data_IF_996131524440
#
_entry.id   IF_996131524440
#
_cell.length_a   1.000
_cell.length_b   1.000
_cell.length_c   1.000
_cell.angle_alpha   90.00
_cell.angle_beta   90.00
_cell.angle_gamma   90.00
#
_symmetry.space_group_name_H-M   'P 1'
#
loop_
_entity.id
_entity.type
_entity.pdbx_description
1 polymer ?
#
# COMPACT_ATOMS: atom_id res chain seq x y z
N UNK A 1 -3.69 13.99 7.23
CA UNK A 1 -5.27 13.39 7.14
C UNK A 1 -5.85 14.51 6.61
N UNK A 2 -6.54 14.02 5.77
CA UNK A 2 -7.70 14.99 4.36
C UNK A 2 -9.02 14.50 4.36
N UNK A 3 -9.91 14.69 4.62
CA UNK A 3 -11.12 13.85 4.68
C UNK A 3 -11.17 13.28 2.82
N UNK A 4 -11.73 12.06 2.67
CA UNK A 4 -12.26 11.95 1.56
C UNK A 4 -13.25 12.51 1.01
N UNK A 5 -14.32 13.07 1.51
CA UNK A 5 -15.47 13.74 0.95
C UNK A 5 -15.81 14.92 2.46
N UNK A 6 -16.61 15.83 1.75
CA UNK A 6 -17.32 17.18 2.71
C UNK A 6 -18.42 17.19 2.53
N UNK A 7 -19.02 17.50 3.33
CA UNK A 7 -20.61 18.21 3.33
C UNK A 7 -20.90 18.86 2.73
N UNK A 8 -20.23 20.16 2.02
CA UNK A 8 -20.18 21.79 1.80
C UNK A 8 -19.58 21.70 0.59
N UNK A 9 -19.08 20.26 0.02
CA UNK A 9 -18.95 20.00 -1.24
C UNK A 9 -17.78 20.73 -1.62
N UNK A 10 -16.90 21.12 -0.66
CA UNK A 10 -15.27 21.31 -0.92
C UNK A 10 -14.39 20.79 0.62
N UNK A 11 -14.08 20.75 0.28
CA UNK A 11 -12.49 19.72 1.47
C UNK A 11 -11.62 21.51 1.46
N UNK A 12 -11.71 21.90 3.07
CA UNK A 12 -11.21 23.08 3.23
C UNK A 12 -9.94 22.59 4.04
N UNK A 13 -9.17 23.23 4.47
CA UNK A 13 -7.70 23.27 5.06
C UNK A 13 -8.26 22.94 6.55
N UNK A 14 -9.11 23.86 6.81
CA UNK A 14 -9.73 23.45 7.98
C UNK A 14 -10.04 21.90 8.50
N UNK A 15 -10.65 21.49 7.69
CA UNK A 15 -11.03 19.96 7.78
C UNK A 15 -9.46 19.28 7.74
N UNK A 16 -8.74 19.33 7.50
CA UNK A 16 -7.25 19.03 7.61
C UNK A 16 -6.64 18.57 9.02
N UNK A 17 -6.13 17.52 8.80
CA UNK A 17 -5.39 17.49 10.46
C UNK A 17 -3.87 16.96 10.15
N UNK A 18 -3.29 17.36 11.10
CA UNK A 18 -1.82 16.68 10.79
C UNK A 18 -1.08 15.90 11.84
N UNK A 19 -1.53 14.36 11.67
CA UNK A 19 -1.67 13.68 12.98
C UNK A 19 0.00 13.29 13.51
N UNK A 20 0.84 13.71 13.06
CA UNK A 20 2.11 13.38 13.25
C UNK A 20 3.35 14.48 12.86
N UNK A 21 4.48 14.54 12.99
CA UNK A 21 6.03 15.08 12.34
C UNK A 21 6.92 14.12 11.87
N UNK A 22 7.38 14.64 10.75
CA UNK A 22 8.38 14.01 10.13
C UNK A 22 7.93 13.69 8.73
N UNK A 23 8.74 13.53 7.57
CA UNK A 23 8.66 13.19 6.32
C UNK A 23 7.58 12.10 5.99
N UNK A 24 8.26 11.82 4.39
CA UNK A 24 7.19 10.74 4.04
C UNK A 24 7.28 9.41 4.64
N UNK A 25 6.17 8.54 4.76
CA UNK A 25 6.25 7.30 5.46
C UNK A 25 4.70 6.85 5.75
N UNK A 26 4.66 5.46 6.61
CA UNK A 26 3.37 4.85 6.29
C UNK A 26 2.35 5.22 7.39
N UNK A 27 1.40 5.52 7.02
CA UNK A 27 0.18 5.60 8.08
C UNK A 27 -0.65 4.25 8.61
N UNK A 28 -0.57 4.39 9.93
CA UNK A 28 -1.85 2.95 9.82
C UNK A 28 -2.61 3.54 10.69
N UNK A 29 -4.15 3.74 10.27
CA UNK A 29 -5.41 3.96 11.61
C UNK A 29 -5.99 2.59 11.77
N UNK A 30 -5.82 2.94 13.04
CA UNK A 30 -6.41 1.54 14.11
C UNK A 30 -8.03 1.49 13.12
N UNK A 31 -8.33 -0.05 13.42
CA UNK A 31 -9.34 -0.76 12.73
C UNK A 31 -10.43 -0.21 12.94
N UNK A 32 -10.66 -0.19 14.71
CA UNK A 32 -11.70 -0.05 15.25
C UNK A 32 -12.11 1.15 16.27
N UNK A 33 -10.94 2.09 15.91
CA UNK A 33 -10.57 3.31 16.95
C UNK A 33 -9.64 4.06 15.75
N UNK A 34 -10.60 5.00 14.31
CA UNK A 34 -9.74 5.47 13.58
C UNK A 34 -8.88 6.86 14.45
N UNK A 35 -9.11 7.36 15.45
CA UNK A 35 -8.52 8.53 16.35
C UNK A 35 -6.86 8.09 16.70
N UNK A 36 -7.27 7.04 17.05
CA UNK A 36 -5.27 6.28 16.86
C UNK A 36 -4.69 5.76 15.72
N UNK A 37 -3.80 6.59 15.17
CA UNK A 37 -2.81 6.89 14.17
C UNK A 37 -1.40 6.54 14.86
N UNK A 38 -1.10 5.57 13.63
CA UNK A 38 0.60 5.33 13.63
C UNK A 38 1.30 6.14 12.60
N UNK A 39 2.45 6.51 12.85
CA UNK A 39 3.01 7.05 11.64
C UNK A 39 4.15 7.06 11.94
N UNK A 40 5.12 6.36 10.75
CA UNK A 40 6.34 6.18 10.59
C UNK A 40 7.16 7.19 9.84
N UNK A 41 8.05 7.58 10.38
CA UNK A 41 8.50 8.55 9.22
C UNK A 41 10.71 8.46 9.72
N UNK A 42 11.46 8.50 8.83
CA UNK A 42 12.80 8.43 9.18
C UNK A 42 13.15 9.35 8.62
N UNK A 43 14.37 9.92 9.06
CA UNK A 43 15.12 11.89 8.93
C UNK A 43 14.72 12.78 9.63
N UNK A 44 14.10 13.76 8.93
CA UNK A 44 13.96 14.77 10.26
C UNK A 44 13.27 14.73 11.02
N UNK A 45 12.25 13.22 11.09
CA UNK A 45 11.46 12.81 12.15
C UNK A 45 12.49 12.75 13.77
N UNK A 46 12.02 13.44 14.88
CA UNK A 46 12.69 12.81 16.25
C UNK A 46 12.86 11.07 16.68
N UNK A 47 13.90 11.19 16.78
CA UNK A 47 13.58 9.35 17.57
C UNK A 47 14.84 8.67 16.57
N UNK A 48 15.26 8.76 16.07
CA UNK A 48 16.26 7.97 14.94
C UNK A 48 15.57 7.16 14.19
N UNK A 49 16.39 5.80 14.10
CA UNK A 49 16.27 4.76 13.09
C UNK A 49 14.93 3.98 14.03
N UNK A 50 13.86 3.60 13.16
CA UNK A 50 12.69 3.02 13.25
C UNK A 50 11.80 3.99 14.07
N UNK A 51 11.76 5.38 13.95
CA UNK A 51 10.85 6.21 14.60
C UNK A 51 10.12 6.18 14.38
N UNK A 52 8.62 6.11 15.51
CA UNK A 52 7.47 5.90 15.36
C UNK A 52 6.89 6.34 16.11
N UNK A 53 5.70 7.75 15.95
CA UNK A 53 4.73 7.68 16.47
C UNK A 53 3.34 7.52 16.24
N UNK A 54 2.78 7.23 17.87
CA UNK A 54 1.36 7.11 18.35
C UNK A 54 0.86 8.54 18.70
N UNK A 55 -0.57 8.53 17.65
CA UNK A 55 -1.42 10.15 17.57
C UNK A 55 -2.66 9.46 18.03
N UNK A 56 -3.17 10.61 19.08
CA UNK A 56 -4.62 10.54 19.55
C UNK A 56 -5.42 11.64 19.10
N UNK A 57 -6.22 11.63 18.21
CA UNK A 57 -6.85 12.64 17.16
C UNK A 57 -7.69 13.18 18.50
N UNK A 58 -8.69 12.35 19.32
CA UNK A 58 -8.96 12.90 20.54
C UNK A 58 -8.85 14.02 21.62
N UNK A 59 -7.70 13.55 21.87
CA UNK A 59 -6.80 14.35 22.79
C UNK A 59 -5.36 15.38 22.47
N UNK A 60 -5.49 14.97 20.98
CA UNK A 60 -4.29 15.49 20.02
C UNK A 60 -2.63 15.43 20.94
N UNK A 61 -2.83 14.82 21.72
CA UNK A 61 -0.98 13.84 21.99
C UNK A 61 -0.35 13.33 21.03
N UNK A 62 0.85 13.35 20.92
CA UNK A 62 1.49 12.48 20.15
C UNK A 62 2.89 12.00 21.28
N UNK A 63 2.97 10.69 20.99
CA UNK A 63 3.89 9.79 21.73
C UNK A 63 4.95 9.43 20.72
N UNK A 64 6.23 9.31 20.87
CA UNK A 64 7.06 8.48 20.40
C UNK A 64 6.90 7.64 20.87
N UNK A 65 6.71 6.23 20.18
CA UNK A 65 7.28 4.91 20.52
C UNK A 65 7.91 4.05 19.73
N UNK A 66 9.01 4.76 19.15
CA UNK A 66 10.11 3.89 18.40
C UNK A 66 10.37 2.33 18.66
N UNK A 67 10.44 1.55 17.60
CA UNK A 67 11.42 0.13 18.01
C UNK A 67 12.79 -0.09 18.35
N UNK A 68 13.97 0.75 18.13
CA UNK A 68 14.90 1.03 18.24
C UNK A 68 15.45 2.17 18.40
N UNK A 69 15.49 3.11 19.17
CA UNK A 69 15.86 4.73 19.31
C UNK A 69 17.60 4.18 19.06
N UNK A 70 18.00 4.61 17.91
CA UNK A 70 19.78 4.66 17.88
C UNK A 70 19.88 5.55 16.65
N UNK A 71 20.56 6.65 17.03
CA UNK A 71 20.90 7.55 15.76
C UNK A 71 22.25 6.76 15.26
N UNK A 72 21.64 6.83 13.77
CA UNK A 72 22.42 6.75 12.45
C UNK A 72 23.53 7.62 11.77
N UNK A 73 23.08 8.30 11.85
CA UNK A 73 24.05 9.37 11.01
C UNK A 73 24.92 9.72 10.82
N UNK A 74 25.78 9.24 9.42
CA UNK A 74 27.40 8.79 9.69
C UNK A 74 27.38 7.35 9.87
N UNK A 75 26.76 6.54 9.91
CA UNK A 75 27.01 5.25 10.00
C UNK A 75 26.63 4.49 8.61
N UNK A 76 27.74 3.10 8.98
CA UNK A 76 27.23 2.64 7.43
C UNK A 76 26.32 1.07 8.31
N UNK A 77 25.13 1.11 6.84
CA UNK A 77 24.17 0.29 7.83
C UNK A 77 24.39 -1.19 8.09
N UNK A 78 26.31 -2.08 7.62
CA UNK A 78 26.48 -3.15 8.70
C UNK A 78 26.89 -2.66 10.25
N UNK A 79 27.06 -1.61 10.18
CA UNK A 79 27.63 -0.98 11.89
C UNK A 79 25.90 -0.90 12.65
N UNK A 80 25.04 -0.72 12.09
CA UNK A 80 23.53 -0.39 12.88
C UNK A 80 22.95 -1.78 13.29
N UNK A 81 22.41 -1.62 14.60
CA UNK A 81 21.25 -3.38 14.58
C UNK A 81 20.39 -3.33 13.76
N UNK A 82 19.74 -2.33 13.86
CA UNK A 82 18.81 -2.82 12.55
C UNK A 82 18.51 -1.44 11.81
N UNK A 83 18.08 -2.15 10.47
CA UNK A 83 18.10 -1.07 9.44
C UNK A 83 16.42 -0.86 9.27
N UNK A 84 16.34 0.39 9.22
CA UNK A 84 14.67 0.66 8.57
C UNK A 84 15.36 1.75 7.52
N UNK A 85 13.98 1.32 6.55
CA UNK A 85 14.04 2.53 4.93
C UNK A 85 12.97 3.08 5.42
N UNK A 86 13.01 4.99 4.66
CA UNK A 86 12.51 5.72 4.93
C UNK A 86 11.13 5.66 5.09
N UNK A 87 11.14 4.95 4.00
CA UNK A 87 9.16 4.60 4.11
C UNK A 87 9.05 2.81 4.62
N UNK A 88 9.44 2.64 5.50
CA UNK A 88 9.20 1.21 6.13
C UNK A 88 7.82 1.26 6.36
N UNK A 89 6.99 -0.53 6.29
CA UNK A 89 5.67 -0.53 6.54
C UNK A 89 5.51 -0.52 7.62
N UNK A 90 4.31 -0.43 8.31
CA UNK A 90 3.58 -0.53 9.52
C UNK A 90 1.97 -1.17 8.93
N UNK A 91 1.91 -1.69 10.32
CA UNK A 91 -0.05 -2.40 9.86
C UNK A 91 -0.37 -3.15 10.97
N UNK A 92 -1.58 -2.62 11.11
CA UNK A 92 -2.47 -3.88 12.38
C UNK A 92 -2.81 -4.87 11.74
N UNK A 93 -2.72 -5.93 12.62
CA UNK A 93 -3.27 -6.81 12.52
C UNK A 93 -4.65 -6.59 12.08
N UNK A 94 -4.94 -7.80 11.08
CA UNK A 94 -6.94 -8.01 11.06
C UNK A 94 -7.54 -8.55 11.79
N UNK A 95 -6.88 -9.63 12.65
CA UNK A 95 -7.42 -10.08 13.96
C UNK A 95 -8.00 -9.97 15.34
N UNK A 96 -6.65 -8.56 15.77
CA UNK A 96 -6.75 -7.76 16.77
C UNK A 96 -6.40 -6.91 16.74
N UNK A 97 -6.93 -5.33 16.88
CA UNK A 97 -7.09 -4.23 16.98
C UNK A 97 -5.67 -3.73 17.69
N UNK A 98 -5.37 -4.27 18.82
CA UNK A 98 -4.48 -3.84 19.51
C UNK A 98 -3.17 -4.60 19.16
N UNK A 99 -2.79 -4.94 18.16
CA UNK A 99 -1.21 -5.70 17.13
C UNK A 99 -0.96 -4.31 16.37
N UNK A 100 0.10 -4.43 16.46
CA UNK A 100 0.86 -3.60 15.13
C UNK A 100 2.22 -3.77 15.17
N UNK A 101 2.24 -4.48 13.50
CA UNK A 101 3.36 -4.71 13.22
C UNK A 101 4.53 -3.20 12.26
N UNK A 102 5.82 -3.50 12.84
CA UNK A 102 6.58 -2.87 11.77
C UNK A 102 7.66 -3.00 11.39
N UNK A 103 8.52 -2.81 10.04
CA UNK A 103 9.33 -3.82 9.95
C UNK A 103 10.33 -2.77 9.30
N UNK A 104 11.61 -3.08 9.93
CA UNK A 104 13.11 -3.34 9.39
C UNK A 104 13.66 -4.13 7.92
N UNK A 105 14.51 -3.98 8.86
CA UNK A 105 15.13 -5.81 8.07
C UNK A 105 14.56 -6.88 8.54
N UNK A 106 13.82 -7.00 9.73
CA UNK A 106 13.33 -7.95 10.76
C UNK A 106 11.50 -7.33 10.86
N UNK A 107 11.27 -8.13 10.99
CA UNK A 107 9.28 -7.67 11.56
C UNK A 107 9.84 -7.48 12.95
N UNK A 108 8.84 -6.44 13.40
CA UNK A 108 8.62 -6.10 14.65
C UNK A 108 7.45 -6.31 15.04
N UNK A 109 6.38 -6.70 16.41
CA UNK A 109 5.69 -6.68 16.74
C UNK A 109 5.10 -5.85 18.36
N UNK A 110 4.46 -5.02 18.01
CA UNK A 110 3.81 -4.76 19.46
C UNK A 110 2.21 -4.92 20.36
N UNK A 111 1.74 -5.38 21.69
CA UNK A 111 0.28 -5.67 21.89
C UNK A 111 0.41 -4.94 22.79
N UNK A 112 0.72 -3.69 23.11
CA UNK A 112 0.34 -2.70 24.72
C UNK A 112 1.28 -1.23 23.74
N UNK A 113 0.39 -0.74 22.68
CA UNK A 113 0.55 0.29 21.79
C UNK A 113 2.10 0.67 21.78
N UNK A 114 2.80 -0.11 21.70
CA UNK A 114 4.59 0.42 21.26
C UNK A 114 5.11 0.84 22.72
N UNK A 115 4.83 0.02 23.87
CA UNK A 115 5.52 0.53 24.87
C UNK A 115 6.86 -0.59 24.74
N UNK A 116 6.85 -1.82 24.28
CA UNK A 116 7.59 -2.35 23.98
C UNK A 116 7.10 -3.40 22.42
N UNK A 117 8.53 -3.60 22.36
CA UNK A 117 8.48 -4.42 21.01
C UNK A 117 9.02 -5.80 21.00
N UNK A 118 8.37 -6.67 19.98
CA UNK A 118 8.89 -7.81 19.62
C UNK A 118 9.64 -8.32 18.87
N UNK A 119 10.99 -8.76 18.41
CA UNK A 119 11.48 -8.88 17.48
C UNK A 119 10.52 -10.74 16.81
N UNK A 120 9.66 -10.87 15.83
CA UNK A 120 9.07 -11.78 15.30
C UNK A 120 10.08 -12.68 14.24
N UNK A 121 11.07 -12.15 13.41
CA UNK A 121 11.53 -12.53 12.09
C UNK A 121 13.18 -12.60 12.14
N UNK A 122 14.03 -13.67 11.86
CA UNK A 122 15.21 -12.96 11.01
C UNK A 122 15.56 -11.51 10.63
N UNK A 123 16.93 -11.56 10.25
CA UNK A 123 17.39 -10.55 8.88
C UNK A 123 15.95 -11.28 7.69
N UNK A 124 15.23 -10.69 6.79
CA UNK A 124 14.34 -11.31 5.59
C UNK A 124 15.10 -10.94 4.64
N UNK A 125 16.16 -10.31 4.41
CA UNK A 125 17.29 -9.37 3.43
C UNK A 125 18.31 -10.26 2.87
N UNK A 126 18.60 -9.76 1.40
CA UNK A 126 20.00 -10.54 0.99
C UNK A 126 21.33 -10.19 1.76
N UNK A 127 20.55 -8.66 2.57
CA UNK A 127 22.05 -8.11 3.41
C UNK A 127 23.40 -8.54 2.94
N UNK A 128 23.59 -8.35 1.82
CA UNK A 128 25.26 -8.45 0.98
C UNK A 128 26.18 -7.99 1.18
N UNK A 129 26.99 -7.91 2.86
CA UNK A 129 28.14 -7.40 2.87
C UNK A 129 28.51 -6.35 2.09
N UNK A 130 29.24 -6.72 1.19
CA UNK A 130 29.68 -5.41 0.24
C UNK A 130 28.64 -4.25 0.11
N UNK A 131 27.71 -4.28 0.06
CA UNK A 131 26.69 -3.45 -0.33
C UNK A 131 26.30 -2.32 0.96
N UNK A 132 26.72 -3.28 2.02
CA UNK A 132 25.59 -2.18 3.34
C UNK A 132 27.26 -1.55 3.95
N UNK A 133 28.01 -0.78 3.03
CA UNK A 133 28.69 0.26 3.01
C UNK A 133 28.07 1.46 3.37
N UNK A 134 29.07 2.72 3.67
CA UNK A 134 28.44 4.28 3.63
C UNK A 134 28.41 4.50 2.04
N UNK A 135 27.20 5.23 2.11
CA UNK A 135 26.52 5.95 1.05
C UNK A 135 26.81 6.93 0.84
N UNK A 136 27.04 7.66 -0.45
CA UNK A 136 27.51 8.68 -1.01
C UNK A 136 28.36 8.66 -2.25
N UNK A 137 29.18 10.32 -2.37
CA UNK A 137 30.19 10.05 -3.33
C UNK A 137 30.93 10.67 -3.03
N UNK A 138 31.45 11.53 -3.55
CA UNK A 138 32.45 12.21 -3.15
C UNK A 138 32.75 12.89 -1.36
N UNK A 139 31.58 12.43 -1.25
CA UNK A 139 31.38 13.12 0.47
C UNK A 139 30.22 12.09 0.98
N UNK A 140 30.83 11.42 2.00
CA UNK A 140 29.59 10.44 2.86
C UNK A 140 28.57 11.14 3.23
N UNK A 141 27.42 10.40 2.77
CA UNK A 141 26.07 10.88 3.07
C UNK A 141 24.86 9.73 3.45
N UNK A 142 25.37 9.26 4.63
CA UNK A 142 24.75 8.48 5.91
C UNK A 142 23.85 8.81 6.58
N UNK A 143 22.59 9.26 6.12
CA UNK A 143 21.85 10.07 6.56
C UNK A 143 20.79 9.30 7.19
N UNK A 144 21.06 7.84 7.02
CA UNK A 144 19.40 6.73 7.66
C UNK A 144 18.42 6.64 6.65
N UNK A 145 18.31 7.23 6.00
CA UNK A 145 16.68 7.67 4.84
C UNK A 145 17.40 6.60 3.41
N UNK A 146 18.48 6.29 3.58
CA UNK A 146 19.30 5.38 2.43
C UNK A 146 20.06 4.12 2.46
N UNK A 147 19.22 3.78 3.27
CA UNK A 147 19.58 2.44 3.93
C UNK A 147 18.26 1.01 3.41
N UNK A 148 19.40 0.63 2.23
CA UNK A 148 18.53 -0.77 1.43
C UNK A 148 19.03 -2.12 2.84
N UNK A 149 18.43 -3.30 2.22
CA UNK A 149 18.34 -4.19 3.01
C UNK A 149 17.17 -3.88 4.18
N UNK A 150 15.95 -3.79 3.62
CA UNK A 150 14.86 -3.16 4.54
C UNK A 150 13.93 -4.19 3.84
N UNK A 151 12.80 -4.46 4.67
CA UNK A 151 11.41 -5.29 4.07
C UNK A 151 10.96 -3.85 3.80
N UNK A 152 10.08 -3.80 2.61
CA UNK A 152 9.95 -3.16 1.75
C UNK A 152 7.85 -3.15 1.76
N UNK A 153 7.24 -4.33 1.77
CA UNK A 153 6.26 -4.81 2.14
C UNK A 153 5.89 -5.64 3.02
N UNK A 154 4.75 -5.76 3.69
CA UNK A 154 4.67 -7.00 4.75
C UNK A 154 3.30 -6.54 5.02
N UNK A 155 2.30 -7.99 5.19
CA UNK A 155 0.79 -8.36 5.19
C UNK A 155 0.90 -9.73 5.86
N UNK A 156 -0.07 -9.37 7.13
CA UNK A 156 -0.67 -10.47 7.73
C UNK A 156 -1.98 -11.21 7.01
N UNK A 157 -2.29 -12.64 6.70
CA UNK A 157 -3.82 -12.60 6.66
C UNK A 157 -5.13 -12.37 6.95
N UNK A 158 -5.59 -11.69 6.18
CA UNK A 158 -7.10 -11.71 6.71
C UNK A 158 -7.74 -12.66 7.00
N UNK A 159 -7.39 -14.37 6.79
CA UNK A 159 -8.09 -15.54 6.19
C UNK A 159 -7.56 -16.10 7.99
N UNK A 160 -6.19 -15.92 8.32
CA UNK A 160 -5.81 -16.67 9.64
C UNK A 160 -4.77 -15.83 9.94
N UNK A 161 -5.53 -15.23 11.33
CA UNK A 161 -4.21 -14.99 12.38
C UNK A 161 -2.67 -15.82 12.37
N UNK A 162 -1.27 -14.92 12.42
CA UNK A 162 -0.32 -15.12 12.11
C UNK A 162 0.74 -15.59 11.09
N UNK A 163 -0.11 -16.15 10.54
CA UNK A 163 0.33 -16.12 9.16
C UNK A 163 0.79 -15.03 7.71
N UNK A 164 2.02 -14.74 8.03
CA UNK A 164 2.66 -13.38 7.22
C UNK A 164 3.09 -13.41 6.32
N UNK A 165 3.66 -12.58 5.34
CA UNK A 165 4.28 -12.35 3.74
C UNK A 165 4.70 -11.07 3.99
N UNK A 166 5.92 -11.07 3.51
CA UNK A 166 7.03 -10.15 3.67
C UNK A 166 7.95 -9.84 2.40
N UNK A 167 8.07 -8.99 1.93
CA UNK A 167 9.03 -8.72 0.34
C UNK A 167 10.38 -7.73 1.10
N UNK A 168 11.16 -7.73 0.17
CA UNK A 168 12.15 -7.15 0.14
C UNK A 168 12.50 -6.01 -0.84
N UNK A 169 13.24 -4.45 -0.08
CA UNK A 169 13.74 -3.75 -1.40
C UNK A 169 14.75 -4.52 -2.37
N UNK A 170 15.76 -5.68 -1.67
CA UNK A 170 16.67 -6.66 -2.48
C UNK A 170 16.27 -7.91 -3.28
N UNK A 171 14.74 -7.97 -3.02
CA UNK A 171 13.91 -8.68 -3.82
C UNK A 171 14.15 -10.26 -3.60
N UNK A 172 13.63 -10.55 -2.26
CA UNK A 172 13.28 -11.66 -1.64
C UNK A 172 11.84 -11.20 -0.55
N UNK A 173 11.09 -12.65 -1.22
CA UNK A 173 10.11 -12.94 -0.33
C UNK A 173 9.89 -13.92 0.57
N UNK A 174 9.36 -13.88 1.64
CA UNK A 174 9.23 -14.43 2.69
C UNK A 174 8.09 -15.02 3.57
N UNK A 175 7.47 -16.09 3.58
CA UNK A 175 5.99 -16.50 4.20
C UNK A 175 6.20 -17.25 5.74
N UNK A 176 5.14 -16.73 6.69
CA UNK A 176 5.06 -17.54 7.79
C UNK A 176 3.94 -17.92 8.38
N UNK A 177 3.44 -18.79 8.94
CA UNK A 177 2.96 -19.92 8.94
C UNK A 177 2.57 -19.89 10.58
N UNK A 178 3.12 -19.60 11.23
CA UNK A 178 3.30 -19.85 12.52
C UNK A 178 3.60 -18.48 13.40
N UNK A 179 3.24 -17.85 13.50
CA UNK A 179 3.27 -16.53 14.17
C UNK A 179 4.93 -15.55 14.45
N UNK A 180 5.50 -16.62 12.86
CA UNK A 180 6.87 -15.92 12.94
C UNK A 180 8.02 -16.10 13.60
N UNK A 181 7.41 -17.95 13.93
CA UNK A 181 8.76 -18.48 14.34
C UNK A 181 9.92 -19.14 13.04
N UNK A 182 9.04 -19.07 12.26
CA UNK A 182 9.27 -20.34 11.07
C UNK A 182 9.91 -19.18 9.61
N UNK A 183 10.07 -18.83 9.21
CA UNK A 183 10.59 -18.07 8.42
C UNK A 183 10.67 -19.04 6.63
N UNK A 184 10.21 -19.27 5.76
CA UNK A 184 10.39 -19.51 4.72
C UNK A 184 10.84 -18.19 3.34
N UNK A 185 11.71 -18.77 2.41
CA UNK A 185 11.40 -17.67 0.95
C UNK A 185 11.10 -18.73 -0.06
N UNK A 186 9.95 -17.77 -0.29
CA UNK A 186 9.12 -18.05 -1.65
C UNK A 186 9.40 -17.32 -2.87
N UNK A 187 10.80 -16.26 -2.66
CA UNK A 187 10.49 -15.76 -3.90
C UNK A 187 10.15 -16.24 -5.35
N UNK A 188 9.48 -15.85 -5.96
CA UNK A 188 9.52 -16.60 -7.40
C UNK A 188 10.70 -16.36 -8.13
N UNK A 189 10.84 -17.84 -8.81
CA UNK A 189 11.75 -18.23 -9.24
C UNK A 189 12.61 -17.50 -10.71
N UNK A 190 11.33 -16.84 -11.32
CA UNK A 190 11.22 -15.99 -12.54
C UNK A 190 11.84 -14.62 -12.41
N UNK A 191 11.72 -14.17 -11.28
CA UNK A 191 11.85 -13.11 -10.68
C UNK A 191 13.30 -12.42 -10.97
N UNK A 192 14.17 -11.11 -10.95
CA UNK A 192 15.16 -11.21 -11.67
C UNK A 192 15.73 -10.85 -10.31
N UNK A 193 17.13 -11.05 -10.02
CA UNK A 193 17.34 -10.37 -8.75
C UNK A 193 17.70 -8.91 -8.73
N UNK A 194 17.56 -8.29 -7.20
CA UNK A 194 17.65 -7.08 -7.02
C UNK A 194 16.30 -7.06 -7.38
N UNK A 195 14.94 -7.15 -7.33
CA UNK A 195 14.02 -6.53 -7.91
C UNK A 195 13.40 -5.99 -6.36
N UNK A 196 13.11 -4.80 -6.49
CA UNK A 196 12.10 -4.21 -5.02
C UNK A 196 11.04 -4.54 -5.71
N UNK A 197 10.34 -5.61 -4.19
CA UNK A 197 9.05 -5.90 -3.95
C UNK A 197 7.81 -4.98 -3.40
N UNK A 198 7.48 -4.19 -4.59
CA UNK A 198 6.71 -3.18 -4.21
C UNK A 198 5.39 -3.58 -3.28
N UNK A 199 4.90 -4.48 -3.35
CA UNK A 199 3.61 -4.43 -2.91
C UNK A 199 2.89 -6.22 -2.44
N UNK A 200 2.77 -6.64 -1.71
CA UNK A 200 2.36 -7.85 -1.74
C UNK A 200 0.88 -7.51 -1.07
N UNK A 201 -0.12 -8.26 -1.92
CA UNK A 201 -1.76 -7.92 -1.91
C UNK A 201 -2.09 -9.13 -1.51
N UNK A 202 -2.86 -9.48 -0.66
CA UNK A 202 -4.26 -11.27 -0.37
C UNK A 202 -5.04 -10.55 -0.67
N UNK A 203 -5.36 -11.98 -1.51
CA UNK A 203 -6.74 -11.80 -2.12
C UNK A 203 -8.08 -12.18 -0.53
N UNK A 204 -8.72 -11.25 -0.70
CA UNK A 204 -10.12 -11.31 0.69
C UNK A 204 -11.03 -12.35 0.45
N UNK A 205 -11.06 -12.92 -1.08
CA UNK A 205 -11.82 -13.91 -1.63
C UNK A 205 -11.37 -15.46 -1.46
N UNK A 206 -10.21 -15.52 -1.56
CA UNK A 206 -9.71 -16.86 -1.66
C UNK A 206 -8.16 -16.98 -0.47
N UNK A 207 -7.86 -18.32 0.18
CA UNK A 207 -7.14 -17.92 1.04
C UNK A 207 -6.48 -18.49 0.69
N UNK A 208 -4.77 -18.14 0.53
CA UNK A 208 -3.58 -18.45 0.18
C UNK A 208 -3.65 -17.73 -1.49
N UNK A 209 -4.21 -16.95 -2.03
CA UNK A 209 -4.53 -16.00 -2.94
C UNK A 209 -3.33 -14.97 -3.11
N UNK A 210 -2.47 -14.52 -3.76
CA UNK A 210 -1.59 -13.81 -3.74
C UNK A 210 -1.39 -12.94 -4.48
N UNK A 211 -1.34 -11.80 -4.58
CA UNK A 211 -0.38 -10.66 -5.70
C UNK A 211 0.56 -10.05 -5.38
N UNK A 212 1.91 -10.11 -6.13
CA UNK A 212 2.95 -9.07 -5.52
C UNK A 212 3.30 -8.57 -7.14
N UNK A 213 3.90 -7.31 -6.65
CA UNK A 213 4.28 -6.49 -8.15
C UNK A 213 5.34 -6.22 -7.25
N UNK A 214 6.44 -6.07 -8.29
CA UNK A 214 8.30 -5.43 -8.37
C UNK A 214 8.58 -4.73 -9.08
N UNK A 215 9.70 -3.99 -9.61
CA UNK A 215 10.00 -2.86 -10.34
C UNK A 215 11.66 -3.20 -9.87
N UNK A 216 12.51 -2.52 -10.99
CA UNK A 216 13.96 -2.47 -11.14
C UNK A 216 14.10 -1.56 -12.10
N UNK A 217 13.64 -0.39 -12.15
CA UNK A 217 13.96 0.92 -12.45
C UNK A 217 15.15 1.43 -12.18
N UNK A 218 15.55 1.39 -10.90
CA UNK A 218 17.09 1.68 -10.74
C UNK A 218 18.16 0.98 -10.74
N UNK A 219 17.48 0.17 -11.45
CA UNK A 219 18.69 -0.53 -12.38
C UNK A 219 18.53 -0.63 -13.96
N UNK A 220 17.77 0.56 -14.31
CA UNK A 220 17.26 0.55 -15.44
C UNK A 220 16.75 -0.82 -16.36
N UNK A 221 16.18 -1.05 -15.43
CA UNK A 221 15.50 -2.21 -15.93
C UNK A 221 13.76 -1.86 -15.64
N UNK A 222 12.74 -1.45 -16.71
CA UNK A 222 11.62 -0.76 -16.74
C UNK A 222 10.41 -1.88 -16.90
N UNK A 223 10.62 -3.13 -16.89
CA UNK A 223 9.76 -4.32 -17.37
C UNK A 223 9.02 -4.22 -16.18
N UNK A 224 7.44 -4.71 -16.53
CA UNK A 224 6.30 -4.87 -15.25
C UNK A 224 7.12 -6.10 -14.79
N UNK A 225 6.55 -6.52 -13.37
CA UNK A 225 6.82 -8.12 -13.03
C UNK A 225 5.32 -7.80 -11.69
N UNK A 226 4.63 -8.91 -12.42
CA UNK A 226 3.37 -8.79 -12.01
C UNK A 226 3.00 -10.05 -11.86
N UNK A 227 3.24 -10.60 -10.40
CA UNK A 227 2.72 -12.36 -10.31
C UNK A 227 1.61 -12.62 -8.87
N UNK A 228 0.71 -14.02 -9.78
CA UNK A 228 0.06 -14.47 -8.81
C UNK A 228 0.30 -15.63 -8.44
N UNK A 229 -0.15 -16.12 -6.94
CA UNK A 229 0.11 -16.85 -6.37
C UNK A 229 -1.14 -17.90 -5.85
N UNK A 230 -1.51 -18.95 -5.57
CA UNK A 230 -3.15 -19.41 -4.93
C UNK A 230 -2.59 -20.46 -3.94
N UNK A 231 -1.15 -20.93 -4.22
CA UNK A 231 -0.95 -21.67 -3.03
C UNK A 231 -0.18 -20.75 -1.64
N UNK A 232 -0.24 -19.89 -1.66
CA UNK A 232 0.45 -19.03 -0.08
C UNK A 232 2.06 -18.77 -0.62
N UNK A 233 2.64 -18.61 -2.24
CA UNK A 233 3.36 -18.25 -2.54
C UNK A 233 4.51 -19.90 -2.73
N UNK A 234 3.80 -20.50 -2.53
CA UNK A 234 4.75 -21.74 -2.83
C UNK A 234 5.25 -21.78 -4.70
N UNK A 235 3.94 -22.25 -5.14
CA UNK A 235 4.30 -21.58 -6.73
C UNK A 235 3.96 -19.85 -7.14
N UNK A 236 4.43 -19.58 -8.03
CA UNK A 236 3.94 -17.85 -8.52
C UNK A 236 4.10 -18.22 -10.24
N UNK A 237 3.01 -17.08 -10.60
CA UNK A 237 2.76 -17.19 -12.11
C UNK A 237 2.91 -16.03 -12.43
N UNK A 238 3.47 -15.43 -13.49
CA UNK A 238 3.46 -14.13 -14.07
C UNK A 238 1.97 -13.57 -14.59
N UNK A 239 1.59 -12.35 -14.22
CA UNK A 239 0.10 -12.26 -14.34
C UNK A 239 0.32 -10.66 -15.49
N UNK A 240 1.38 -10.70 -16.09
CA UNK A 240 1.82 -9.44 -16.70
C UNK A 240 0.69 -9.17 -17.96
N UNK A 241 0.20 -10.75 -19.09
CA UNK A 241 -0.35 -10.62 -19.89
C UNK A 241 -0.14 -9.70 -20.90
N UNK A 242 -0.78 -8.69 -21.51
CA UNK A 242 -1.02 -7.76 -21.78
C UNK A 242 -0.42 -6.19 -21.59
N UNK A 243 -0.06 -6.21 -20.49
CA UNK A 243 0.61 -5.11 -19.29
C UNK A 243 1.60 -4.83 -20.45
N UNK A 244 1.61 -3.39 -20.75
CA UNK A 244 2.90 -2.85 -21.80
C UNK A 244 4.45 -3.12 -21.30
N UNK A 245 5.34 -3.92 -21.56
CA UNK A 245 6.55 -3.80 -21.25
C UNK A 245 7.47 -2.66 -20.96
N UNK A 246 7.36 -1.66 -21.15
CA UNK A 246 8.20 -0.66 -21.04
C UNK A 246 7.69 0.14 -19.58
N UNK A 247 6.38 -0.46 -19.04
CA UNK A 247 5.74 0.72 -17.76
C UNK A 247 5.60 -0.22 -16.60
N UNK A 248 6.58 -0.04 -15.89
CA UNK A 248 6.71 -0.23 -14.61
C UNK A 248 5.47 -0.50 -13.29
N UNK A 249 5.56 -1.19 -12.99
CA UNK A 249 3.99 -2.12 -11.95
C UNK A 249 5.04 -1.36 -10.12
N UNK A 250 3.85 -0.57 -9.68
CA UNK A 250 4.32 -0.58 -8.40
C UNK A 250 2.98 -1.12 -7.45
N UNK A 251 1.95 -0.80 -6.78
CA UNK A 251 1.22 -0.99 -6.17
C UNK A 251 0.22 -2.27 -6.94
N UNK A 252 -0.50 -3.43 -5.91
CA UNK A 252 -1.18 -3.77 -6.92
C UNK A 252 -2.47 -4.67 -6.04
N UNK A 253 -3.69 -3.98 -6.19
CA UNK A 253 -4.45 -4.76 -5.69
C UNK A 253 -6.19 -5.34 -5.77
N UNK A 254 -6.65 -6.01 -5.17
CA UNK A 254 -7.43 -6.84 -5.86
C UNK A 254 -8.97 -5.93 -5.09
N UNK A 255 -9.81 -5.94 -5.62
CA UNK A 255 -11.37 -5.43 -5.40
C UNK A 255 -12.10 -6.17 -4.59
N UNK A 256 -12.35 -6.27 -2.93
CA UNK A 256 -12.70 -6.90 -2.08
C UNK A 256 -14.12 -7.21 -2.07
N UNK A 257 -14.76 -6.88 -3.54
CA UNK A 257 -16.15 -7.36 -3.46
C UNK A 257 -15.97 -8.01 -5.01
N UNK A 258 -15.20 -8.07 -5.71
CA UNK A 258 -15.13 -8.72 -6.99
C UNK A 258 -14.14 -9.52 -7.31
N UNK A 259 -14.11 -11.30 -7.17
CA UNK A 259 -12.39 -11.65 -7.30
C UNK A 259 -12.25 -11.31 -8.38
N UNK A 260 -10.82 -10.90 -8.88
CA UNK A 260 -9.90 -11.23 -9.99
C UNK A 260 -9.74 -9.79 -10.97
N UNK A 261 -11.22 -8.49 -10.29
CA UNK A 261 -10.69 -7.34 -10.74
C UNK A 261 -9.42 -6.64 -10.00
N UNK A 262 -8.79 -6.29 -11.25
CA UNK A 262 -7.42 -5.77 -10.23
C UNK A 262 -7.28 -4.53 -10.79
N UNK A 263 -6.63 -3.47 -9.84
CA UNK A 263 -5.75 -2.83 -9.72
C UNK A 263 -4.42 -2.73 -10.00
N UNK A 264 -3.70 -1.98 -10.50
CA UNK A 264 -2.18 -1.53 -10.48
C UNK A 264 -1.88 -0.18 -10.73
N UNK A 265 -1.34 0.47 -10.36
CA UNK A 265 -0.51 1.46 -10.12
C UNK A 265 0.83 1.51 -10.88
N UNK A 266 1.11 2.34 -11.81
CA UNK A 266 2.28 2.08 -12.59
C UNK A 266 2.88 3.91 -12.62
N UNK A 267 4.14 4.45 -13.46
CA UNK A 267 4.67 5.30 -13.37
C UNK A 267 3.90 6.67 -14.04
N UNK A 268 2.87 5.84 -14.76
CA UNK A 268 2.13 6.62 -16.01
C UNK A 268 0.72 6.92 -15.34
N UNK A 269 -0.02 6.33 -14.51
CA UNK A 269 -1.04 5.93 -14.22
C UNK A 269 -1.66 4.56 -13.07
N UNK A 270 -2.88 3.87 -13.54
CA UNK A 270 -3.58 2.83 -13.58
C UNK A 270 -3.67 2.09 -14.55
N UNK A 271 -3.83 1.03 -14.33
CA UNK A 271 -4.17 -0.09 -15.27
C UNK A 271 -4.80 -0.64 -14.30
N UNK A 272 -6.28 -1.59 -15.08
CA UNK A 272 -6.85 -2.46 -14.43
C UNK A 272 -7.17 -3.56 -15.63
N UNK A 273 -7.76 -4.41 -14.86
CA UNK A 273 -7.71 -6.20 -15.16
C UNK A 273 -9.01 -6.45 -14.71
N UNK A 274 -10.07 -6.90 -15.68
CA UNK A 274 -11.47 -7.79 -15.19
C UNK A 274 -11.33 -9.16 -15.02
N UNK A 275 -10.19 -9.51 -15.40
CA UNK A 275 -10.22 -10.99 -15.77
C UNK A 275 -8.88 -11.39 -14.74
N UNK A 276 -8.53 -11.55 -13.99
CA UNK A 276 -7.57 -11.97 -12.83
C UNK A 276 -5.88 -12.10 -13.69
N UNK A 277 -5.45 -10.61 -14.03
CA UNK A 277 -4.50 -10.62 -14.45
C UNK A 277 -4.41 -10.87 -16.15
N UNK A 278 -4.97 -11.22 -16.91
CA UNK A 278 -5.02 -12.01 -18.06
C UNK A 278 -4.82 -10.82 -19.38
N UNK A 279 -5.47 -9.54 -18.99
CA UNK A 279 -5.63 -8.72 -19.80
C UNK A 279 -5.64 -7.61 -18.86
N UNK A 280 -5.01 -6.49 -19.51
CA UNK A 280 -4.77 -4.89 -19.06
C UNK A 280 -5.01 -3.94 -20.01
N UNK A 281 -5.59 -3.04 -19.20
CA UNK A 281 -6.50 -1.44 -19.96
C UNK A 281 -5.68 -0.61 -18.82
N UNK A 282 -5.13 0.79 -19.66
CA UNK A 282 -4.90 1.90 -18.77
C UNK A 282 -6.54 2.29 -18.69
N UNK A 283 -6.07 3.03 -17.37
CA UNK A 283 -7.60 3.94 -17.26
C UNK A 283 -7.24 5.17 -17.48
N UNK A 284 -8.68 5.62 -18.50
CA UNK A 284 -8.76 6.79 -19.17
C UNK A 284 -9.75 7.16 -18.05
N UNK A 285 -9.85 8.76 -18.28
CA UNK A 285 -10.16 9.75 -17.83
C UNK A 285 -9.62 10.86 -17.63
N UNK A 286 -10.24 11.68 -16.43
CA UNK A 286 -9.75 12.88 -15.92
C UNK A 286 -8.03 12.86 -15.27
N UNK A 287 -7.94 11.10 -14.80
CA UNK A 287 -6.84 11.31 -14.13
C UNK A 287 -5.32 11.55 -14.82
N UNK A 288 -4.74 12.41 -13.96
CA UNK A 288 -2.86 12.52 -14.75
C UNK A 288 -2.08 12.07 -15.16
N UNK A 289 -1.21 11.85 -15.72
CA UNK A 289 -0.02 10.77 -15.83
C UNK A 289 1.19 11.30 -15.06
N UNK A 290 1.18 10.45 -14.02
CA UNK A 290 1.94 10.68 -12.80
C UNK A 290 2.11 9.63 -12.00
N UNK A 291 3.00 9.34 -11.37
CA UNK A 291 3.06 7.82 -10.58
C UNK A 291 2.33 7.52 -9.68
N UNK A 292 2.02 5.72 -9.21
CA UNK A 292 0.91 5.79 -8.73
C UNK A 292 1.54 4.95 -7.70
N UNK A 293 2.04 5.57 -6.37
CA UNK A 293 2.53 4.81 -5.55
C UNK A 293 1.91 4.22 -4.59
N UNK A 294 0.39 4.38 -4.17
CA UNK A 294 -0.13 3.68 -3.36
C UNK A 294 -1.77 3.79 -3.91
N UNK A 295 -2.69 2.42 -3.26
CA UNK A 295 -4.25 2.49 -3.44
C UNK A 295 -4.67 1.82 -2.71
N UNK A 296 -5.80 2.12 -2.00
CA UNK A 296 -6.51 1.43 -0.89
C UNK A 296 -8.42 1.66 -1.67
N UNK A 297 -8.75 0.43 -1.59
CA UNK A 297 -10.24 0.26 -2.03
C UNK A 297 -10.71 0.48 -0.83
N UNK A 298 -11.52 1.77 -0.48
CA UNK A 298 -12.40 1.94 1.02
C UNK A 298 -13.87 2.39 0.84
N UNK A 299 -14.69 0.90 1.01
CA UNK A 299 -16.23 1.41 0.54
C UNK A 299 -16.03 0.70 -0.52
N UNK A 300 -17.05 1.45 -1.69
CA UNK A 300 -17.33 1.54 -2.90
C UNK A 300 -15.91 2.82 -3.96
N UNK A 301 -15.03 3.41 -3.48
CA UNK A 301 -14.23 4.11 -3.96
C UNK A 301 -12.82 3.92 -3.99
N UNK A 302 -11.80 4.35 -4.98
CA UNK A 302 -10.58 4.04 -5.11
C UNK A 302 -10.08 4.89 -4.49
N UNK A 303 -9.40 4.78 -4.04
CA UNK A 303 -8.43 6.09 -3.28
C UNK A 303 -6.81 5.96 -3.92
N UNK A 304 -6.18 6.98 -4.02
CA UNK A 304 -5.32 6.96 -5.09
C UNK A 304 -3.79 7.66 -4.25
N UNK A 305 -3.19 7.44 -4.60
CA UNK A 305 -1.47 7.96 -4.22
C UNK A 305 -1.01 8.32 -4.66
N UNK A 306 -0.48 9.85 -5.36
CA UNK A 306 0.27 9.94 -6.68
C UNK A 306 1.43 10.70 -5.77
N UNK A 307 3.05 10.57 -6.62
CA UNK A 307 3.86 11.30 -6.52
C UNK A 307 4.18 12.35 -7.56
N UNK A 308 3.67 13.50 -6.67
CA UNK A 308 3.33 15.15 -7.06
C UNK A 308 2.22 15.60 -7.87
N UNK A 309 1.28 14.72 -7.47
CA UNK A 309 -0.37 15.50 -7.94
C UNK A 309 -0.93 15.46 -6.79
N UNK A 310 -1.20 15.22 -5.49
CA UNK A 310 -1.91 14.68 -4.84
C UNK A 310 -2.35 13.76 -4.17
N UNK A 311 -4.12 13.48 -3.82
CA UNK A 311 -4.96 12.34 -3.60
C UNK A 311 -5.84 12.44 -4.90
N UNK A 312 -6.51 11.38 -5.14
CA UNK A 312 -7.35 11.26 -6.46
C UNK A 312 -8.31 9.78 -5.30
N UNK A 313 -9.61 9.94 -5.85
CA UNK A 313 -10.55 9.06 -5.44
C UNK A 313 -11.13 9.20 -6.83
N UNK A 314 -11.36 7.88 -6.77
CA UNK A 314 -12.66 7.39 -8.13
C UNK A 314 -13.62 6.90 -7.01
N UNK A 315 -14.53 7.55 -7.24
CA UNK A 315 -16.01 7.50 -6.64
C UNK A 315 -16.57 6.36 -7.42
N UNK A 316 -17.11 5.41 -6.69
CA UNK A 316 -18.17 4.71 -7.22
C UNK A 316 -17.69 3.39 -7.62
N UNK A 317 -16.92 2.38 -7.47
CA UNK A 317 -16.86 1.19 -8.31
C UNK A 317 -17.68 0.39 -8.67
N UNK A 318 -18.99 0.71 -8.55
CA UNK A 318 -19.94 -0.14 -8.95
C UNK A 318 -20.17 -0.81 -10.23
N UNK A 319 -19.94 0.25 -10.89
CA UNK A 319 -20.03 0.04 -12.58
C UNK A 319 -18.44 -0.69 -13.23
N UNK A 320 -17.15 -0.85 -12.75
CA UNK A 320 -16.98 -1.40 -12.56
C UNK A 320 -16.77 -3.34 -12.71
N UNK A 321 -16.92 -3.42 -11.44
CA UNK A 321 -17.98 -4.72 -10.74
C UNK A 321 -18.73 -4.96 -11.68
N UNK A 322 -19.43 -4.62 -12.04
CA UNK A 322 -20.94 -5.25 -13.12
C UNK A 322 -20.02 -5.00 -13.98
N UNK A 323 -19.15 -4.34 -14.75
CA UNK A 323 -18.53 -4.97 -16.01
C UNK A 323 -17.86 -5.97 -15.79
N UNK A 324 -17.21 -6.08 -14.74
CA UNK A 324 -16.11 -7.74 -14.86
C UNK A 324 -17.12 -8.82 -14.23
N UNK A 325 -18.06 -8.57 -13.25
CA UNK A 325 -19.02 -10.23 -13.76
C UNK A 325 -19.83 -10.35 -15.26
N UNK A 326 -19.80 -9.46 -16.00
CA UNK A 326 -20.37 -9.86 -17.35
C UNK A 326 -18.74 -10.49 -17.90
N UNK A 327 -17.95 -10.04 -17.85
CA UNK A 327 -17.12 -10.44 -18.60
C UNK A 327 -16.47 -12.23 -18.47
N UNK A 328 -16.73 -12.58 -17.09
CA UNK A 328 -17.02 -13.75 -16.50
C UNK A 328 -17.78 -14.40 -16.86
N UNK A 329 -18.91 -14.30 -17.35
CA UNK A 329 -19.76 -15.24 -18.59
C UNK A 329 -19.76 -14.94 -19.30
N UNK A 330 -19.43 -15.87 -20.44
CA UNK A 330 -19.05 -16.04 -21.68
C UNK A 330 -20.58 -15.93 -22.09
N UNK A 331 -21.04 -14.87 -22.33
CA UNK A 331 -22.25 -14.43 -22.67
C UNK A 331 -21.83 -13.65 -24.12
N UNK A 332 -22.44 -14.43 -25.20
CA UNK A 332 -22.27 -13.16 -26.57
C UNK A 332 -22.56 -12.37 -26.66
N UNK A 333 -22.62 -11.41 -26.49
CA UNK A 333 -23.06 -9.56 -26.45
C UNK A 333 -22.36 -9.81 -27.66
N UNK A 334 -23.06 -10.16 -28.72
CA UNK A 334 -22.35 -9.68 -30.33
C UNK A 334 -23.23 -8.36 -30.83
N UNK A 335 -23.93 -7.61 -29.89
CA UNK A 335 -24.36 -6.28 -30.43
C UNK A 335 -23.61 -5.07 -29.38
N UNK A 336 -22.99 -4.10 -29.93
CA UNK A 336 -22.63 -2.98 -29.31
C UNK A 336 -23.67 -1.87 -28.86
N UNK A 337 -24.55 -2.85 -27.73
CA UNK A 337 -25.41 -2.25 -27.26
C UNK A 337 -24.61 -1.32 -25.63
N UNK A 338 -25.59 0.11 -25.92
CA UNK A 338 -25.36 0.79 -24.87
C UNK A 338 -25.91 0.22 -23.77
N UNK A 339 -25.07 0.16 -22.71
CA UNK A 339 -25.41 -0.45 -21.00
C UNK A 339 -25.53 0.73 -20.05
N UNK A 340 -26.95 0.52 -19.54
CA UNK A 340 -27.13 1.91 -18.36
C UNK A 340 -26.80 0.96 -16.86
N UNK A 341 -26.29 1.35 -16.27
CA UNK A 341 -25.43 0.86 -15.05
C UNK A 341 -26.85 1.28 -14.22
N UNK A 342 -27.13 0.50 -12.75
CA UNK A 342 -27.69 0.95 -12.03
C UNK A 342 -26.95 1.75 -11.19
N UNK A 343 -27.47 3.10 -10.83
CA UNK A 343 -26.52 3.78 -9.88
C UNK A 343 -26.87 3.26 -8.05
N UNK A 344 -25.77 3.30 -7.24
CA UNK A 344 -26.19 3.12 -6.15
C UNK A 344 -27.10 3.75 -5.34
N UNK A 345 -27.55 3.09 -4.58
CA UNK A 345 -29.01 3.98 -3.44
C UNK A 345 -28.11 5.48 -3.04
N UNK A 346 -29.08 6.21 -3.28
CA UNK A 346 -28.38 7.91 -3.10
C UNK A 346 -29.55 8.38 -2.02
N UNK A 347 -29.43 9.32 -1.18
CA UNK A 347 -30.51 9.98 -0.83
C UNK A 347 -30.93 10.73 -1.83
N UNK A 348 -32.18 11.30 -1.86
CA UNK A 348 -32.85 12.20 -2.58
C UNK A 348 -33.63 13.26 -1.48
N UNK A 349 -33.21 14.40 -1.90
CA UNK A 349 -33.56 15.66 -1.26
C UNK A 349 -33.89 16.52 -1.90
N UNK A 350 -34.77 17.23 -1.08
CA UNK A 350 -35.46 18.80 -1.60
C UNK A 350 -34.24 19.70 -0.90
N UNK A 351 -33.48 20.28 -1.91
CA UNK A 351 -32.97 21.46 -1.38
C UNK A 351 -33.67 22.84 -0.75
N UNK A 352 -33.51 23.53 0.09
CA UNK A 352 -33.44 24.71 0.24
C UNK A 352 -32.87 25.46 -0.17
N UNK A 353 -33.45 26.76 -1.41
CA UNK A 353 -32.73 27.37 -2.18
C UNK A 353 -31.92 28.18 -1.27
N UNK A 354 -32.08 28.96 -0.04
CA UNK A 354 -31.39 29.18 0.88
C UNK A 354 -30.24 28.76 1.25
N UNK A 355 -30.15 27.83 1.92
CA UNK A 355 -28.84 27.18 2.18
C UNK A 355 -28.08 26.64 1.40
N UNK A 356 -28.44 26.28 -0.18
CA UNK A 356 -27.58 25.90 -1.51
C UNK A 356 -26.99 27.05 -1.71
N UNK A 357 -27.00 28.40 -1.60
CA UNK A 357 -25.96 29.23 -1.96
C UNK A 357 -24.95 29.76 -0.99
N UNK A 358 -24.95 29.18 0.22
CA UNK A 358 -23.89 29.46 1.43
C UNK A 358 -22.88 27.99 1.85
N UNK A 359 -23.75 26.65 1.79
CA UNK A 359 -22.91 25.48 1.90
C UNK A 359 -22.34 24.65 1.01
N UNK A 360 -22.39 24.97 -0.53
CA UNK A 360 -22.11 24.03 -1.70
C UNK A 360 -23.29 22.83 -1.51
N UNK A 361 -22.70 22.72 -2.75
CA UNK A 361 -23.76 21.17 -3.26
C UNK A 361 -23.31 20.13 -2.07
N UNK A 362 -24.22 19.76 -1.56
CA UNK A 362 -24.05 18.50 -0.70
C UNK A 362 -23.67 17.27 -1.83
N UNK A 363 -23.10 16.47 -1.21
CA UNK A 363 -22.10 15.15 -2.05
C UNK A 363 -23.39 14.81 -3.17
N UNK A 364 -23.57 15.33 -4.32
CA UNK A 364 -23.66 14.56 -5.87
C UNK A 364 -22.78 14.22 -6.35
N UNK A 365 -21.95 13.33 -5.82
CA UNK A 365 -20.66 12.64 -6.90
C UNK A 365 -21.33 11.56 -7.95
N UNK A 366 -22.57 11.02 -7.78
CA UNK A 366 -22.53 10.16 -8.88
C UNK A 366 -23.00 10.54 -10.11
N UNK A 367 -22.96 12.26 -10.52
CA UNK A 367 -23.25 12.45 -11.64
C UNK A 367 -21.75 13.01 -12.73
N UNK A 368 -21.14 12.62 -11.78
CA UNK A 368 -19.78 13.33 -13.09
C UNK A 368 -19.40 12.32 -13.99
N UNK A 369 -19.79 12.33 -14.93
CA UNK A 369 -19.37 10.75 -16.30
C UNK A 369 -18.23 11.74 -17.33
#
# INVERSE_FOLDING_TARGET
SVPSASEYGAITFNECTLPGTGESGFIAVKPDDPDIVYIGAVGSSPGGEGALQHYNHRTRQLRLVNIWPEEVYGWAPRDIKFRFSWTYPISFSPHDSGIVYACGNHVFRTDNEGKSWKKISPDLTRADEDKLGLSGGMTVDSSGAEHYATISTFVESPHQSGVFWAGSDDGLVHTSEDGGKIWQNITPNELPEWAYIFCIEISTHNPGTLYLSATRYKLNDYSPYLYKSTNGGQDWKCINGDYPETEISRVIREDPKTPGLLFVGSETGIFISTNDGKNWQKFHGNFPVVPVYDMKIKQDDLVVGTHGRSFWILDDLTPLRQFSLKSSKKGKDKDGTVKLFPPKDTYRYTLNWSVNFFLGEGKNYSAAF
#
